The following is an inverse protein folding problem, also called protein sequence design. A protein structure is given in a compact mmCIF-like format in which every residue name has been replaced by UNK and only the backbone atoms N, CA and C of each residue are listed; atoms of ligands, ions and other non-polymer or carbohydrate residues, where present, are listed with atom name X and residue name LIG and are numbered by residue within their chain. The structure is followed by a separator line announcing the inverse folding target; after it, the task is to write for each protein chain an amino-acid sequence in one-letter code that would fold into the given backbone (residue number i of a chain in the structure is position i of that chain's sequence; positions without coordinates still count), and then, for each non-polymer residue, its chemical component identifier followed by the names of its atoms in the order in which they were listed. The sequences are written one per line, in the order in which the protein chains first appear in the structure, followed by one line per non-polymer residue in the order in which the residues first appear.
data_IF_689312246629
#
_entry.id   IF_689312246629
#
_cell.length_a   1.000
_cell.length_b   1.000
_cell.length_c   1.000
_cell.angle_alpha   90.00
_cell.angle_beta   90.00
_cell.angle_gamma   90.00
#
_symmetry.space_group_name_H-M   'P 1'
#
loop_
_entity.id
_entity.type
_entity.pdbx_description
1 polymer ?
#
# COMPACT_ATOMS: atom_id res chain seq x y z
N UNK A 1 27.23 18.50 -21.98
CA UNK A 1 27.69 17.86 -20.78
C UNK A 1 27.56 16.72 -20.88
N UNK A 2 27.83 15.31 -20.68
CA UNK A 2 26.83 14.17 -20.81
C UNK A 2 26.89 13.98 -19.53
N UNK A 3 25.52 13.43 -19.24
CA UNK A 3 24.83 12.97 -18.28
C UNK A 3 26.19 12.50 -17.12
N UNK A 4 25.87 12.80 -15.82
CA UNK A 4 27.01 12.10 -14.81
C UNK A 4 26.92 10.42 -14.81
N UNK A 5 27.78 9.55 -14.81
CA UNK A 5 26.68 8.26 -14.65
C UNK A 5 27.03 7.77 -13.34
N UNK A 6 25.67 7.89 -13.02
CA UNK A 6 25.80 7.22 -11.13
C UNK A 6 25.90 6.48 -11.32
N UNK A 7 27.43 5.34 -10.52
CA UNK A 7 27.99 4.50 -10.50
C UNK A 7 26.98 3.79 -9.33
N UNK A 8 26.24 2.54 -9.53
CA UNK A 8 25.86 1.89 -8.01
C UNK A 8 26.64 1.69 -7.30
N UNK A 9 26.10 1.54 -6.18
CA UNK A 9 27.22 0.54 -4.77
C UNK A 9 27.52 -0.57 -5.38
N UNK A 10 28.43 -1.04 -5.32
CA UNK A 10 28.79 -2.66 -4.79
C UNK A 10 28.15 -3.07 -3.76
N UNK A 11 27.98 -4.51 -3.47
CA UNK A 11 27.28 -4.57 -2.46
C UNK A 11 28.02 -5.20 -0.92
N UNK A 12 29.39 -4.81 -1.39
CA UNK A 12 30.01 -4.60 0.13
C UNK A 12 29.91 -3.09 0.23
N UNK A 13 29.70 -2.22 -0.48
CA UNK A 13 29.58 -0.57 0.28
C UNK A 13 27.89 -0.63 0.57
N UNK A 14 26.89 -0.96 0.01
CA UNK A 14 25.59 -1.40 0.58
C UNK A 14 25.50 -2.00 1.52
N UNK A 15 26.40 -2.86 2.07
CA UNK A 15 26.73 -3.17 3.70
C UNK A 15 26.89 -2.24 4.11
N UNK A 16 28.28 -1.81 4.06
CA UNK A 16 28.43 -0.50 4.31
C UNK A 16 27.89 0.59 5.26
N UNK A 17 27.12 0.97 4.03
CA UNK A 17 26.05 2.10 4.24
C UNK A 17 24.87 1.75 5.04
N UNK A 18 24.68 0.33 5.00
CA UNK A 18 23.33 0.36 5.93
C UNK A 18 23.45 -0.13 6.93
N UNK A 19 25.01 -0.75 7.57
CA UNK A 19 25.50 -0.43 9.37
C UNK A 19 26.56 -1.60 9.75
N UNK A 20 26.72 -1.99 8.19
CA UNK A 20 28.28 -2.76 8.28
C UNK A 20 27.53 -4.52 7.92
N UNK A 21 28.55 -5.18 8.16
CA UNK A 21 28.58 -6.82 8.02
C UNK A 21 27.90 -7.65 8.87
N UNK A 22 26.56 -7.31 9.78
CA UNK A 22 25.72 -7.99 10.38
C UNK A 22 24.86 -8.26 10.16
N UNK A 23 24.22 -9.52 10.77
CA UNK A 23 23.29 -10.37 9.90
C UNK A 23 22.36 -9.89 9.51
N UNK A 24 21.53 -9.10 10.18
CA UNK A 24 20.44 -8.89 9.45
C UNK A 24 20.78 -7.86 8.31
N UNK A 25 21.59 -6.80 8.45
CA UNK A 25 21.81 -6.26 7.39
C UNK A 25 22.32 -6.30 6.09
N UNK A 26 23.06 -7.79 6.17
CA UNK A 26 24.18 -8.68 5.05
C UNK A 26 22.57 -9.21 4.50
N UNK A 27 21.38 -9.85 4.98
CA UNK A 27 20.25 -10.35 4.91
C UNK A 27 19.12 -8.85 4.27
N UNK A 28 19.07 -8.09 4.65
CA UNK A 28 18.42 -7.22 4.19
C UNK A 28 18.96 -6.38 3.06
N UNK A 29 20.21 -6.20 2.53
CA UNK A 29 20.58 -5.72 1.50
C UNK A 29 20.97 -7.42 0.30
N UNK A 30 21.19 -7.94 0.52
CA UNK A 30 21.33 -9.62 -0.18
C UNK A 30 19.92 -9.40 -0.83
N UNK A 31 18.81 -9.51 0.23
CA UNK A 31 17.45 -9.50 -0.28
C UNK A 31 16.65 -8.40 -1.04
N UNK A 32 17.53 -7.00 -0.77
CA UNK A 32 16.66 -5.72 -1.64
C UNK A 32 17.31 -6.17 -3.12
N UNK A 33 19.25 -6.72 -3.21
CA UNK A 33 19.38 -6.38 -4.30
C UNK A 33 19.05 -8.17 -5.27
N UNK A 34 18.44 -9.05 -4.62
CA UNK A 34 17.57 -9.81 -5.68
C UNK A 34 16.49 -9.76 -5.72
N UNK A 35 15.64 -8.71 -5.06
CA UNK A 35 14.74 -8.72 -5.91
C UNK A 35 14.76 -7.21 -6.63
N UNK A 36 15.69 -6.57 -6.97
CA UNK A 36 15.89 -5.84 -8.03
C UNK A 36 16.11 -6.11 -9.17
N UNK A 37 15.45 -5.60 -10.13
CA UNK A 37 15.64 -5.80 -11.26
C UNK A 37 17.32 -5.80 -12.15
N UNK A 38 17.99 -6.51 -12.80
CA UNK A 38 19.02 -6.60 -13.41
C UNK A 38 19.67 -4.71 -13.43
N UNK A 39 18.54 -4.17 -14.36
CA UNK A 39 18.47 -2.69 -14.63
C UNK A 39 18.54 -1.87 -13.14
N UNK A 40 18.36 -2.18 -12.41
CA UNK A 40 18.18 -1.15 -10.76
C UNK A 40 19.60 -2.15 -9.81
N UNK A 41 20.20 -3.28 -9.55
CA UNK A 41 21.15 -3.98 -9.08
C UNK A 41 22.18 -3.75 -9.69
N UNK A 42 23.24 -3.56 -8.39
CA UNK A 42 24.57 -3.64 -9.34
C UNK A 42 25.16 -4.57 -8.72
N UNK A 43 24.76 -5.97 -7.80
CA UNK A 43 25.34 -6.93 -7.25
C UNK A 43 25.55 -8.20 -8.15
N UNK A 44 26.27 -8.85 -8.60
CA UNK A 44 26.17 -10.24 -9.00
C UNK A 44 25.55 -11.23 -8.32
N UNK A 45 24.71 -12.12 -8.97
CA UNK A 45 24.25 -13.14 -7.92
C UNK A 45 25.52 -14.35 -7.36
N UNK A 46 26.57 -14.05 -7.82
CA UNK A 46 27.77 -14.65 -7.61
C UNK A 46 28.08 -14.14 -5.99
N UNK A 47 27.92 -12.99 -5.95
CA UNK A 47 28.01 -11.67 -4.77
C UNK A 47 26.98 -12.23 -3.61
N UNK A 48 26.16 -11.85 -3.85
CA UNK A 48 25.03 -12.36 -3.07
C UNK A 48 24.70 -13.54 -2.63
N UNK A 49 25.21 -14.72 -3.31
CA UNK A 49 24.99 -15.94 -2.97
C UNK A 49 26.76 -15.97 -1.75
N UNK A 50 27.27 -15.59 -2.09
CA UNK A 50 28.74 -15.70 -1.29
C UNK A 50 28.91 -14.83 0.16
N UNK A 51 27.92 -13.76 -0.03
CA UNK A 51 27.53 -13.20 1.18
C UNK A 51 26.95 -14.18 2.09
N UNK A 52 25.68 -14.46 1.53
CA UNK A 52 24.54 -15.25 2.47
C UNK A 52 25.24 -16.75 2.73
N UNK A 53 26.62 -17.48 1.97
CA UNK A 53 27.27 -18.39 2.58
C UNK A 53 27.93 -18.27 3.98
N UNK A 54 28.58 -16.97 3.89
CA UNK A 54 29.22 -16.43 5.15
C UNK A 54 28.08 -16.36 6.08
N UNK A 55 26.94 -16.38 6.50
CA UNK A 55 26.54 -16.74 7.25
C UNK A 55 25.48 -17.96 7.80
N UNK A 56 25.99 -17.75 9.23
CA UNK A 56 25.65 -19.14 9.66
C UNK A 56 24.40 -19.47 9.69
N UNK A 57 23.58 -20.60 9.68
CA UNK A 57 22.04 -20.87 9.40
C UNK A 57 21.44 -19.91 11.53
N UNK A 58 22.03 -20.61 12.25
CA UNK A 58 21.59 -19.78 13.88
C UNK A 58 21.81 -18.35 13.70
N UNK A 59 23.04 -17.61 13.34
CA UNK A 59 22.54 -16.26 13.15
C UNK A 59 21.51 -15.83 11.56
N UNK A 60 20.79 -16.26 10.77
CA UNK A 60 20.04 -16.08 9.89
C UNK A 60 18.64 -16.15 10.97
N UNK A 61 18.57 -17.75 11.44
CA UNK A 61 17.48 -17.67 12.51
C UNK A 61 17.31 -16.20 13.78
N UNK A 62 18.39 -16.34 14.46
CA UNK A 62 18.11 -14.86 15.43
C UNK A 62 18.39 -14.21 14.60
N UNK A 63 18.52 -13.39 13.39
CA UNK A 63 17.87 -12.05 12.68
C UNK A 63 16.48 -12.16 12.61
N UNK A 64 15.43 -13.69 12.18
CA UNK A 64 14.60 -13.72 11.54
C UNK A 64 13.69 -13.48 12.98
N UNK A 65 14.36 -14.09 14.31
CA UNK A 65 13.61 -14.08 15.19
C UNK A 65 13.85 -12.68 16.34
N UNK A 66 14.40 -11.62 15.43
CA UNK A 66 15.14 -10.06 15.99
C UNK A 66 13.74 -9.26 15.27
N UNK A 67 13.38 -9.40 13.98
CA UNK A 67 12.06 -8.59 13.20
C UNK A 67 11.13 -8.82 14.69
N UNK A 68 10.92 -7.72 14.40
CA UNK A 68 9.97 -6.66 15.54
C UNK A 68 8.50 -6.67 14.88
N UNK A 69 7.30 -7.71 14.25
CA UNK A 69 6.55 -7.73 14.16
C UNK A 69 5.16 -6.33 14.24
N UNK A 70 5.73 -6.02 15.65
CA UNK A 70 4.64 -5.01 15.97
C UNK A 70 4.86 -3.92 15.90
N UNK A 71 6.71 -3.28 15.96
CA UNK A 71 6.67 -2.42 15.12
C UNK A 71 6.69 -2.36 13.70
N UNK A 72 6.99 -3.39 12.98
CA UNK A 72 6.57 -3.15 11.45
C UNK A 72 4.95 -3.08 11.12
N UNK A 73 3.94 -3.49 11.86
CA UNK A 73 2.42 -3.45 11.91
C UNK A 73 1.95 -1.31 12.06
N UNK A 74 2.77 -1.15 13.61
CA UNK A 74 2.67 0.21 13.76
C UNK A 74 3.05 1.02 12.78
N UNK A 75 4.33 0.62 12.50
CA UNK A 75 4.77 1.75 11.04
C UNK A 75 4.16 1.71 9.58
N UNK A 76 3.95 0.27 9.47
CA UNK A 76 2.86 0.38 8.19
C UNK A 76 1.27 1.00 8.49
N UNK A 77 0.96 0.79 9.69
CA UNK A 77 -0.29 1.44 10.04
C UNK A 77 -0.11 3.34 9.38
N UNK A 78 0.85 3.89 10.79
CA UNK A 78 0.98 5.01 10.48
C UNK A 78 1.45 5.49 8.57
N UNK A 79 2.22 4.64 8.28
CA UNK A 79 2.36 4.74 6.54
C UNK A 79 1.16 4.81 5.83
N UNK A 80 -0.11 4.21 6.43
CA UNK A 80 -1.43 4.50 5.64
C UNK A 80 -2.08 6.01 5.74
N UNK A 81 -1.93 5.67 7.51
CA UNK A 81 -2.20 7.17 7.65
C UNK A 81 -2.06 8.68 7.21
N UNK A 82 -0.29 8.74 7.08
CA UNK A 82 0.21 9.40 6.86
C UNK A 82 0.11 9.85 4.86
N UNK A 83 -0.27 8.54 4.59
CA UNK A 83 -0.33 8.31 2.98
C UNK A 83 -1.67 9.42 2.28
N UNK A 84 -2.54 9.13 3.50
CA UNK A 84 -4.14 10.08 2.98
C UNK A 84 -3.95 11.86 4.05
N UNK A 85 -2.92 11.88 5.07
CA UNK A 85 -2.13 13.07 5.19
C UNK A 85 -1.89 13.88 3.94
N UNK A 86 -0.73 13.13 3.05
CA UNK A 86 -0.03 13.48 2.26
C UNK A 86 -1.47 14.02 0.83
N UNK A 87 -2.01 13.15 0.51
CA UNK A 87 -3.12 13.59 -0.18
C UNK A 87 -3.99 14.90 0.20
N UNK A 88 -4.07 15.11 1.55
CA UNK A 88 -4.58 16.09 2.21
C UNK A 88 -4.22 17.35 1.84
N UNK A 89 -3.09 17.43 2.46
CA UNK A 89 -2.60 18.68 2.90
C UNK A 89 -2.25 19.76 2.03
N UNK A 90 -3.01 20.87 2.47
CA UNK A 90 -2.71 22.39 1.75
C UNK A 90 -1.73 22.59 1.03
N UNK A 91 -0.26 22.33 2.12
CA UNK A 91 0.65 23.01 2.15
C UNK A 91 1.97 22.24 1.35
N UNK A 92 2.73 22.28 0.62
CA UNK A 92 3.67 21.75 -0.64
C UNK A 92 4.80 20.65 0.74
N UNK A 93 5.50 21.93 1.65
CA UNK A 93 6.09 21.77 2.98
C UNK A 93 5.55 20.00 3.61
N UNK A 94 4.50 20.37 4.08
CA UNK A 94 3.52 19.37 4.90
C UNK A 94 3.25 17.94 4.20
N UNK A 95 2.86 18.37 2.68
CA UNK A 95 2.66 16.98 2.01
C UNK A 95 3.69 16.49 1.67
N UNK A 96 5.04 16.94 1.74
CA UNK A 96 6.13 16.16 1.60
C UNK A 96 6.87 15.42 3.03
N UNK A 97 6.40 15.95 3.84
CA UNK A 97 7.11 15.60 5.24
C UNK A 97 5.88 14.09 5.76
N UNK A 98 4.93 14.45 5.16
CA UNK A 98 3.67 12.97 5.59
C UNK A 98 3.99 11.81 4.65
N UNK A 99 4.41 12.45 3.19
CA UNK A 99 4.87 11.31 1.94
C UNK A 99 6.60 10.65 2.48
N UNK A 100 7.49 11.53 3.01
CA UNK A 100 8.59 11.03 3.41
C UNK A 100 8.57 9.88 4.83
N UNK A 101 7.41 10.16 5.21
CA UNK A 101 6.77 9.35 7.03
C UNK A 101 6.72 8.47 5.79
N UNK A 102 5.35 8.42 5.47
CA UNK A 102 4.93 7.08 5.08
C UNK A 102 5.54 6.28 4.13
N UNK A 103 6.57 6.96 3.45
CA UNK A 103 7.37 6.03 2.65
C UNK A 103 8.12 5.22 3.21
N UNK A 104 8.97 6.33 4.71
CA UNK A 104 9.64 4.82 5.58
C UNK A 104 8.58 4.25 6.67
N UNK A 105 7.43 3.80 6.63
CA UNK A 105 7.19 3.34 6.97
C UNK A 105 6.69 2.04 6.17
N UNK A 106 6.43 2.11 4.44
CA UNK A 106 6.53 0.84 3.24
C UNK A 106 7.70 0.46 3.42
N UNK A 107 8.78 1.70 3.20
CA UNK A 107 10.47 0.61 3.28
C UNK A 107 10.65 -0.34 4.46
N UNK A 108 9.99 -0.32 5.74
CA UNK A 108 10.05 -1.04 6.81
C UNK A 108 9.54 -2.15 6.50
N UNK A 109 8.71 -2.51 6.04
CA UNK A 109 7.57 -3.81 5.52
C UNK A 109 8.56 -4.09 3.92
N UNK A 110 9.22 -3.38 3.42
CA UNK A 110 10.25 -3.55 2.32
C UNK A 110 11.30 -4.43 2.90
N UNK A 111 12.16 -4.27 4.24
CA UNK A 111 13.15 -4.66 4.27
C UNK A 111 12.99 -6.27 4.86
N UNK A 112 11.47 -6.40 5.67
CA UNK A 112 11.13 -7.47 5.88
C UNK A 112 10.87 -8.59 4.93
N UNK A 113 10.51 -8.43 3.71
CA UNK A 113 10.15 -8.63 2.20
C UNK A 113 11.62 -9.00 1.92
N UNK A 114 12.45 -8.50 1.93
CA UNK A 114 14.18 -8.46 1.33
C UNK A 114 14.58 -9.55 2.34
N UNK A 115 14.62 -9.54 3.72
CA UNK A 115 15.03 -10.29 4.78
C UNK A 115 14.54 -11.87 4.78
N UNK A 116 13.53 -11.76 4.06
CA UNK A 116 12.63 -13.23 3.66
C UNK A 116 13.40 -13.86 2.28
N UNK A 117 13.38 -12.76 1.39
CA UNK A 117 14.02 -13.32 0.27
C UNK A 117 15.43 -14.25 0.19
N UNK A 118 16.27 -13.27 1.16
CA UNK A 118 18.12 -13.71 1.46
C UNK A 118 17.62 -15.12 2.12
N UNK A 119 16.40 -15.00 3.15
CA UNK A 119 16.42 -16.47 4.25
C UNK A 119 16.15 -17.39 3.29
N UNK A 120 15.68 -17.47 2.63
CA UNK A 120 14.89 -18.28 1.65
C UNK A 120 16.20 -19.02 0.97
N UNK A 121 17.13 -17.72 0.30
CA UNK A 121 17.86 -18.31 -0.81
C UNK A 121 19.08 -18.45 0.21
N UNK A 122 19.05 -18.89 1.59
CA UNK A 122 20.53 -18.92 2.42
C UNK A 122 19.63 -20.29 2.73
N UNK A 123 18.73 -20.71 3.07
CA UNK A 123 17.50 -22.14 3.21
C UNK A 123 17.90 -23.21 1.56
N UNK A 124 17.78 -22.25 0.57
CA UNK A 124 17.69 -23.39 -1.07
C UNK A 124 19.58 -23.69 -0.87
N UNK A 125 20.49 -23.03 -0.41
CA UNK A 125 21.82 -22.82 -0.36
C UNK A 125 22.39 -24.36 0.49
N UNK A 126 21.98 -24.38 1.60
CA UNK A 126 22.53 -25.24 2.63
C UNK A 126 21.09 -26.67 2.28
N UNK A 127 20.20 -26.85 1.46
CA UNK A 127 19.69 -28.12 0.93
C UNK A 127 20.65 -28.35 -0.38
N UNK A 128 21.26 -27.13 -1.32
CA UNK A 128 21.82 -27.85 -2.29
C UNK A 128 23.12 -28.33 -1.51
N UNK A 129 23.90 -27.96 -0.51
CA UNK A 129 25.29 -28.17 -0.12
C UNK A 129 24.75 -29.93 0.38
N UNK A 130 23.82 -30.15 0.99
CA UNK A 130 23.72 -31.30 1.55
C UNK A 130 23.17 -32.61 1.10
N UNK A 131 23.75 -32.94 -0.34
CA UNK A 131 23.73 -33.73 -1.57
C UNK A 131 24.20 -34.85 -0.75
N UNK A 132 22.80 -35.91 -0.26
CA UNK A 132 23.16 -37.25 -0.02
C UNK A 132 23.01 -37.62 1.38
N UNK A 133 23.12 -36.80 2.78
CA UNK A 133 23.96 -37.38 4.19
C UNK A 133 22.10 -36.38 4.46
N UNK A 134 21.08 -37.17 5.06
CA UNK A 134 19.69 -36.45 5.40
C UNK A 134 20.09 -36.67 6.71
N UNK A 135 20.85 -37.24 7.70
CA UNK A 135 21.18 -37.47 9.17
C UNK A 135 22.27 -36.39 9.59
N UNK A 136 22.78 -35.23 9.02
CA UNK A 136 24.04 -34.61 9.69
C UNK A 136 23.15 -32.82 10.59
N UNK A 137 24.24 -32.81 11.32
CA UNK A 137 23.55 -31.71 12.21
C UNK A 137 23.17 -30.53 11.23
N UNK A 138 23.72 -30.76 9.77
CA UNK A 138 23.36 -29.25 9.21
C UNK A 138 21.94 -29.63 8.92
N UNK A 139 20.97 -31.19 8.49
CA UNK A 139 19.79 -30.69 8.50
C UNK A 139 19.15 -30.40 9.64
N UNK A 140 19.36 -30.54 10.61
CA UNK A 140 18.61 -29.82 12.24
C UNK A 140 18.69 -28.29 11.93
N UNK A 141 19.90 -27.52 11.67
CA UNK A 141 20.05 -26.27 11.00
C UNK A 141 19.19 -26.04 10.23
N UNK A 142 18.80 -26.55 9.06
CA UNK A 142 18.38 -26.25 7.69
C UNK A 142 16.73 -26.11 8.13
N UNK A 143 16.40 -27.25 9.08
CA UNK A 143 14.54 -27.09 9.43
C UNK A 143 14.34 -25.98 10.44
N UNK A 144 15.57 -25.84 11.36
CA UNK A 144 15.28 -24.56 12.08
C UNK A 144 15.06 -23.46 11.56
N UNK A 145 16.38 -22.60 10.32
CA UNK A 145 15.88 -21.70 9.54
C UNK A 145 14.63 -22.13 8.60
N UNK A 146 13.85 -22.93 7.84
CA UNK A 146 12.66 -23.32 7.81
C UNK A 146 11.62 -22.75 8.50
N UNK A 147 12.07 -23.17 9.42
CA UNK A 147 10.28 -23.14 10.21
C UNK A 147 10.66 -21.85 11.22
N UNK A 148 11.70 -21.05 11.42
CA UNK A 148 11.57 -19.70 11.58
C UNK A 148 11.27 -18.61 10.12
N UNK A 149 11.64 -18.92 8.85
CA UNK A 149 11.32 -18.16 7.63
C UNK A 149 9.29 -18.36 7.86
N UNK A 150 8.98 -19.11 7.81
CA UNK A 150 7.28 -19.76 7.76
C UNK A 150 6.50 -18.88 9.03
N UNK A 151 7.52 -19.12 10.55
CA UNK A 151 7.09 -18.58 11.53
C UNK A 151 6.96 -16.48 11.14
N UNK A 152 7.70 -16.07 10.87
CA UNK A 152 8.03 -14.50 10.40
C UNK A 152 7.16 -14.73 9.17
N UNK A 153 6.95 -15.11 8.39
CA UNK A 153 6.04 -15.36 7.22
C UNK A 153 4.45 -15.13 7.56
N UNK A 154 4.03 -16.13 8.03
CA UNK A 154 2.86 -16.12 8.50
C UNK A 154 2.07 -14.83 9.43
N UNK A 155 3.19 -14.09 10.49
CA UNK A 155 3.30 -13.03 11.62
C UNK A 155 3.39 -12.11 10.45
N UNK A 156 3.34 -11.77 9.02
CA UNK A 156 3.77 -10.92 8.10
C UNK A 156 2.43 -10.36 7.66
N UNK A 157 1.91 -11.93 7.19
CA UNK A 157 0.66 -12.44 5.75
C UNK A 157 -0.55 -11.68 6.77
N UNK A 158 -0.69 -11.87 8.19
CA UNK A 158 -1.56 -11.17 9.48
C UNK A 158 -1.19 -9.60 8.73
N UNK A 159 -0.34 -9.28 8.93
CA UNK A 159 -0.58 -7.53 8.94
C UNK A 159 -0.97 -7.39 7.31
N UNK A 160 -0.43 -8.25 6.62
CA UNK A 160 -0.56 -7.61 5.35
C UNK A 160 -1.83 -7.58 4.64
N UNK A 161 -3.12 -9.16 5.36
CA UNK A 161 -3.81 -9.21 5.18
C UNK A 161 -4.93 -8.17 5.88
N UNK A 162 -4.39 -7.18 7.10
CA UNK A 162 -5.38 -6.77 7.79
C UNK A 162 -5.30 -4.97 7.48
N UNK A 163 -4.04 -5.05 6.54
CA UNK A 163 -3.65 -3.56 6.17
C UNK A 163 -3.76 -3.27 4.73
N UNK A 164 -3.83 -4.56 3.63
CA UNK A 164 -4.10 -4.21 2.33
C UNK A 164 -5.72 -4.09 2.05
N UNK A 165 -6.48 -4.25 2.91
CA UNK A 165 -7.98 -3.47 2.75
C UNK A 165 -8.09 -1.92 2.89
N UNK A 166 -6.48 -1.24 3.15
CA UNK A 166 -6.59 -0.04 3.39
C UNK A 166 -5.66 0.39 2.65
N UNK A 167 -4.98 -0.06 1.14
CA UNK A 167 -4.14 0.34 0.58
C UNK A 167 -4.62 1.23 -0.60
N UNK A 168 -5.99 1.78 -0.25
CA UNK A 168 -6.79 2.78 -1.41
C UNK A 168 -5.89 4.49 -0.45
N UNK A 169 -5.93 4.28 0.82
CA UNK A 169 -5.23 5.42 1.67
C UNK A 169 -3.56 5.49 0.90
N UNK A 170 -3.13 4.85 0.36
CA UNK A 170 -1.87 4.44 -0.22
C UNK A 170 -1.97 5.52 -1.45
N UNK A 171 -2.79 6.19 -2.01
CA UNK A 171 -2.70 6.30 -3.48
C UNK A 171 -2.13 8.17 -3.26
N UNK A 172 -2.20 8.81 -1.96
CA UNK A 172 -1.50 10.11 -1.88
C UNK A 172 -0.05 10.25 -1.71
N UNK A 173 0.82 8.78 -2.16
CA UNK A 173 2.11 8.54 -2.32
C UNK A 173 2.00 7.81 -3.64
N UNK A 174 1.48 7.80 -4.13
CA UNK A 174 1.45 6.71 -5.69
C UNK A 174 2.58 7.36 -6.43
N UNK A 175 3.15 7.76 -6.40
CA UNK A 175 4.59 8.60 -7.32
C UNK A 175 6.04 7.81 -6.95
N UNK A 176 5.85 8.09 -5.68
CA UNK A 176 6.62 7.63 -4.99
C UNK A 176 6.90 5.80 -4.58
N UNK A 177 5.38 5.29 -4.79
CA UNK A 177 5.28 3.90 -4.70
C UNK A 177 5.90 3.33 -6.21
N UNK A 178 5.17 4.16 -6.95
CA UNK A 178 5.33 3.54 -8.39
C UNK A 178 7.03 3.96 -8.78
N UNK A 179 7.83 4.32 -8.52
CA UNK A 179 9.11 4.79 -8.26
C UNK A 179 10.45 3.97 -7.81
N UNK A 180 9.51 3.25 -6.40
CA UNK A 180 9.70 1.69 -5.45
C UNK A 180 9.58 0.79 -6.49
N UNK A 181 8.34 0.58 -7.01
CA UNK A 181 8.04 -0.47 -7.59
C UNK A 181 8.85 -0.90 -8.86
N UNK A 182 8.88 0.32 -9.71
CA UNK A 182 10.03 0.63 -11.09
C UNK A 182 11.07 -0.49 -10.64
N UNK A 183 12.36 -0.15 -9.61
CA UNK A 183 13.06 -0.84 -9.01
C UNK A 183 12.95 -2.35 -9.31
N UNK A 184 12.11 -2.44 -9.14
CA UNK A 184 11.89 -4.52 -8.58
C UNK A 184 11.68 -5.18 -9.81
N UNK A 185 12.16 -6.25 -9.92
CA UNK A 185 11.85 -7.48 -10.90
C UNK A 185 10.60 -7.59 -11.18
N UNK A 186 9.31 -7.88 -12.36
CA UNK A 186 8.26 -7.96 -12.44
C UNK A 186 7.69 -9.08 -11.85
N UNK A 187 8.25 -9.84 -11.45
CA UNK A 187 8.10 -11.11 -10.63
C UNK A 187 7.67 -10.52 -8.78
N UNK A 188 8.75 -9.92 -8.35
CA UNK A 188 8.83 -9.25 -7.13
C UNK A 188 7.56 -8.54 -6.92
N UNK A 189 7.27 -7.87 -8.23
CA UNK A 189 6.24 -6.60 -8.41
C UNK A 189 4.48 -7.14 -7.62
N UNK A 190 4.05 -8.33 -8.51
CA UNK A 190 3.25 -8.88 -8.14
C UNK A 190 2.60 -9.08 -6.83
N UNK A 191 3.98 -8.93 -5.41
CA UNK A 191 4.61 -9.63 -4.41
C UNK A 191 4.07 -8.62 -3.03
N UNK A 192 4.34 -7.19 -3.80
CA UNK A 192 5.10 -6.00 -2.89
C UNK A 192 3.36 -5.03 -3.22
N UNK A 193 1.70 -5.73 -2.71
CA UNK A 193 1.15 -5.26 -2.38
C UNK A 193 1.18 -3.56 -1.99
N UNK A 194 2.09 -3.18 -0.76
CA UNK A 194 2.27 -2.14 -0.60
C UNK A 194 2.97 -0.80 -1.64
N UNK A 195 3.68 -1.34 -2.22
CA UNK A 195 3.99 -0.57 -3.28
C UNK A 195 2.86 -0.77 -5.21
N UNK A 196 2.34 -1.66 -4.81
CA UNK A 196 1.76 -2.11 -6.38
C UNK A 196 0.12 -2.04 -6.49
N UNK A 197 -0.38 -2.13 -5.18
CA UNK A 197 -1.83 -2.03 -5.26
C UNK A 197 -1.86 -0.44 -5.22
N UNK A 198 -3.40 -0.48 -6.15
CA UNK A 198 -4.00 1.13 -6.18
C UNK A 198 -3.21 1.85 -6.74
N UNK A 199 -1.59 1.53 -7.20
CA UNK A 199 -0.82 2.46 -7.60
C UNK A 199 -0.26 2.63 -8.93
N UNK A 200 -1.93 2.52 -9.96
CA UNK A 200 -2.04 2.89 -11.05
C UNK A 200 -2.16 4.50 -11.34
N UNK A 201 -1.59 4.77 -12.42
CA UNK A 201 -1.79 6.64 -12.68
C UNK A 201 -3.32 6.81 -12.57
N UNK A 202 -4.07 5.96 -12.69
CA UNK A 202 -5.85 6.62 -12.65
C UNK A 202 -5.97 6.35 -11.37
N UNK A 203 -5.43 6.47 -10.23
CA UNK A 203 -5.66 6.51 -8.88
C UNK A 203 -5.39 7.54 -8.30
N UNK A 204 -4.29 8.22 -8.70
CA UNK A 204 -3.53 9.20 -8.02
C UNK A 204 -4.66 10.00 -6.79
N UNK A 205 -5.35 10.84 -8.03
CA UNK A 205 -6.34 11.90 -7.50
C UNK A 205 -7.48 10.95 -6.53
N UNK A 206 -7.94 9.78 -5.99
CA UNK A 206 -8.84 8.99 -5.46
C UNK A 206 -9.19 9.61 -4.17
N UNK A 207 -8.17 9.89 -3.29
CA UNK A 207 -8.47 10.57 -2.26
C UNK A 207 -8.52 12.19 -2.33
N UNK A 208 -8.37 12.48 -3.42
CA UNK A 208 -8.65 14.27 -3.54
C UNK A 208 -10.37 14.22 -3.61
N UNK A 209 -10.59 13.76 -4.75
CA UNK A 209 -12.32 12.92 -4.86
C UNK A 209 -13.04 12.77 -4.14
N UNK A 210 -12.52 11.82 -3.50
CA UNK A 210 -13.00 11.23 -1.91
C UNK A 210 -13.49 12.05 -0.86
N UNK A 211 -12.48 13.52 -1.49
CA UNK A 211 -12.57 14.85 0.30
C UNK A 211 -13.62 15.52 -0.50
N UNK A 212 -14.16 15.96 -1.96
CA UNK A 212 -14.76 16.53 -2.34
C UNK A 212 -13.95 18.27 -2.58
N UNK A 213 -12.53 17.92 -2.69
CA UNK A 213 -11.21 19.31 -2.13
C UNK A 213 -12.16 19.97 -4.18
N UNK A 214 -11.29 20.99 -4.09
CA UNK A 214 -11.47 21.75 -5.26
C UNK A 214 -10.48 21.22 -5.99
N UNK A 215 -11.17 20.54 -7.34
CA UNK A 215 -10.19 20.16 -8.37
C UNK A 215 -10.15 18.81 -8.33
N UNK A 216 -11.50 18.10 -7.61
CA UNK A 216 -11.64 16.78 -7.43
C UNK A 216 -12.66 15.99 -8.54
N UNK A 217 -13.72 17.23 -8.86
CA UNK A 217 -14.99 16.74 -9.97
C UNK A 217 -14.17 16.92 -11.23
N UNK A 218 -13.08 17.43 -11.47
CA UNK A 218 -12.59 17.42 -12.66
C UNK A 218 -11.27 16.11 -12.94
N UNK A 219 -11.21 15.39 -12.06
CA UNK A 219 -10.32 14.40 -11.46
C UNK A 219 -11.46 13.39 -11.79
N UNK A 220 -12.42 13.35 -11.65
CA UNK A 220 -13.19 11.63 -11.40
C UNK A 220 -13.58 11.19 -12.43
N UNK A 221 -13.01 11.85 -13.49
CA UNK A 221 -13.21 11.72 -15.04
C UNK A 221 -12.15 10.77 -15.66
N UNK A 222 -10.88 10.99 -14.92
CA UNK A 222 -9.19 10.40 -15.34
C UNK A 222 -9.26 9.27 -14.50
N UNK A 223 -10.11 8.81 -13.18
CA UNK A 223 -10.15 7.27 -12.46
C UNK A 223 -10.20 6.06 -13.45
N UNK A 224 -9.16 5.30 -12.53
CA UNK A 224 -9.49 3.94 -12.99
C UNK A 224 -11.18 3.30 -12.47
N UNK A 225 -11.33 2.21 -13.23
CA UNK A 225 -12.36 2.14 -12.82
C UNK A 225 -12.37 0.73 -11.46
N UNK A 226 -11.74 0.59 -10.47
CA UNK A 226 -11.16 0.44 -9.03
C UNK A 226 -11.22 1.49 -8.64
N UNK A 227 -10.93 2.80 -8.71
CA UNK A 227 -11.68 4.08 -8.09
C UNK A 227 -12.41 4.81 -8.73
N UNK A 228 -13.58 4.46 -9.47
CA UNK A 228 -15.04 5.02 -9.84
C UNK A 228 -15.28 4.15 -9.10
N UNK A 229 -15.42 2.69 -8.57
CA UNK A 229 -16.02 1.98 -8.45
C UNK A 229 -15.74 2.40 -6.56
N UNK A 230 -15.42 2.51 -6.05
CA UNK A 230 -14.84 2.27 -4.69
C UNK A 230 -15.97 4.64 -4.44
N UNK A 231 -15.35 5.76 -5.72
CA UNK A 231 -16.13 6.67 -5.25
C UNK A 231 -18.08 6.45 -4.98
N UNK A 232 -18.33 5.59 -6.10
CA UNK A 232 -19.96 4.94 -6.31
C UNK A 232 -20.15 4.19 -4.71
N UNK A 233 -19.22 3.63 -4.15
CA UNK A 233 -19.54 2.69 -2.88
C UNK A 233 -19.38 3.63 -1.86
N UNK A 234 -18.12 5.03 -2.26
CA UNK A 234 -17.46 5.61 -0.10
C UNK A 234 -19.17 6.87 0.07
N UNK A 235 -20.32 6.38 -0.81
CA UNK A 235 -21.40 6.92 -1.06
C UNK A 235 -21.14 8.26 -0.35
N UNK A 236 -20.10 9.27 -0.69
CA UNK A 236 -20.30 10.98 -0.72
C UNK A 236 -21.02 10.71 -2.14
N UNK A 237 -22.42 10.69 -1.52
CA UNK A 237 -23.60 11.12 -2.06
C UNK A 237 -22.65 12.80 -1.74
N UNK A 238 -22.76 13.73 -2.28
CA UNK A 238 -22.44 15.07 -1.85
C UNK A 238 -24.14 15.47 -1.68
N UNK A 239 -24.60 15.35 -0.73
CA UNK A 239 -25.62 16.11 -0.76
C UNK A 239 -25.37 17.73 -0.37
N UNK A 240 -25.22 18.02 -1.56
CA UNK A 240 -25.29 19.59 -1.90
C UNK A 240 -26.42 20.03 -1.00
N UNK A 241 -26.61 20.38 0.27
CA UNK A 241 -27.80 20.64 0.73
C UNK A 241 -28.53 21.77 -0.05
N UNK A 242 -28.22 22.70 -0.60
CA UNK A 242 -28.42 23.80 -1.67
C UNK A 242 -29.48 23.20 -3.12
N UNK A 243 -29.00 22.22 -3.40
CA UNK A 243 -29.55 21.20 -4.40
C UNK A 243 -30.57 20.63 -4.25
N UNK A 244 -30.85 19.47 -2.81
CA UNK A 244 -31.21 19.05 -1.64
C UNK A 244 -32.57 19.89 -1.44
N UNK A 245 -32.29 20.87 -1.02
CA UNK A 245 -33.49 21.95 -0.54
C UNK A 245 -33.64 22.32 -1.74
N UNK A 246 -33.53 22.91 -3.12
CA UNK A 246 -33.73 23.03 -3.99
C UNK A 246 -34.58 22.07 -5.15
N UNK A 247 -34.11 20.66 -4.57
CA UNK A 247 -35.29 19.77 -5.06
C UNK A 247 -36.41 19.67 -4.53
N UNK A 248 -36.10 19.18 -3.02
CA UNK A 248 -37.19 19.56 -1.83
C UNK A 248 -38.48 20.20 -2.68
N UNK A 249 -38.24 21.72 -2.57
CA UNK A 249 -38.95 22.85 -3.08
C UNK A 249 -39.25 22.33 -4.37
N UNK A 250 -39.03 21.56 -5.30
CA UNK A 250 -39.87 21.19 -6.56
C UNK A 250 -40.52 20.00 -6.51
N UNK A 251 -40.27 19.57 -5.65
CA UNK A 251 -41.24 18.00 -5.75
C UNK A 251 -42.30 18.67 -4.33
N UNK A 252 -42.53 19.58 -3.42
CA UNK A 252 -43.34 20.05 -3.21
C UNK A 252 -44.10 20.93 -3.90
N UNK A 253 -43.39 21.45 -4.81
CA UNK A 253 -44.63 21.82 -6.13
C UNK A 253 -44.87 21.74 -6.94
N UNK A 254 -44.55 19.94 -7.17
CA UNK A 254 -44.96 19.50 -8.11
C UNK A 254 -44.02 19.31 -9.45
N UNK A 255 -43.06 19.78 -9.29
CA UNK A 255 -42.38 20.11 -10.65
C UNK A 255 -41.10 19.37 -11.21
N UNK A 256 -40.87 18.24 -10.03
CA UNK A 256 -39.75 17.43 -9.95
C UNK A 256 -39.38 16.88 -10.76
N UNK A 257 -38.44 15.97 -11.79
CA UNK A 257 -38.80 15.30 -12.55
C UNK A 257 -38.21 13.96 -11.95
N UNK A 258 -38.96 12.63 -12.37
CA UNK A 258 -38.16 11.36 -11.96
C UNK A 258 -37.20 10.81 -11.41
N UNK A 259 -35.62 11.74 -12.20
CA UNK A 259 -34.60 11.50 -11.42
C UNK A 259 -34.24 12.37 -10.27
N UNK A 260 -34.79 13.47 -10.05
CA UNK A 260 -34.78 14.29 -9.15
C UNK A 260 -35.25 13.50 -8.02
N UNK A 261 -36.27 12.94 -8.06
CA UNK A 261 -37.18 12.24 -6.97
C UNK A 261 -36.33 11.12 -6.82
N UNK A 262 -35.77 10.27 -7.36
CA UNK A 262 -35.26 8.44 -7.26
C UNK A 262 -33.73 9.22 -6.68
N UNK A 263 -33.02 10.35 -7.40
CA UNK A 263 -32.33 11.01 -6.12
C UNK A 263 -32.33 11.07 -4.83
N UNK A 264 -33.02 11.94 -4.50
CA UNK A 264 -33.15 12.14 -3.62
C UNK A 264 -33.86 11.04 -2.59
N UNK A 265 -34.94 10.47 -3.04
CA UNK A 265 -35.12 9.24 -2.22
C UNK A 265 -34.23 8.37 -1.42
N UNK A 266 -33.07 7.97 -2.83
CA UNK A 266 -32.11 7.47 -2.50
C UNK A 266 -31.05 7.80 -1.27
N UNK A 267 -31.28 9.45 -1.43
CA UNK A 267 -30.31 9.85 -0.02
C UNK A 267 -30.91 9.96 2.01
N UNK A 268 -32.44 10.26 0.99
CA UNK A 268 -33.53 10.07 2.30
C UNK A 268 -33.01 8.49 3.05
N UNK A 269 -32.92 7.30 2.49
CA UNK A 269 -32.47 6.25 2.98
C UNK A 269 -31.87 6.00 4.20
N UNK A 270 -30.54 6.80 3.98
CA UNK A 270 -29.57 7.25 4.94
C UNK A 270 -29.43 8.06 5.90
N UNK A 271 -30.08 9.62 5.73
CA UNK A 271 -30.57 10.90 6.29
C UNK A 271 -32.03 10.74 6.77
N UNK A 272 -31.67 10.81 8.63
CA UNK A 272 -33.10 10.39 8.75
C UNK A 272 -33.89 12.38 8.64
N UNK A 273 -32.55 13.18 8.82
CA UNK A 273 -33.71 14.66 8.77
C UNK A 273 -33.93 14.70 7.06
N UNK A 274 -33.51 14.34 5.95
CA UNK A 274 -33.82 14.50 4.33
C UNK A 274 -35.27 13.91 4.45
N UNK A 275 -35.05 12.63 5.26
CA UNK A 275 -36.53 11.71 4.95
C UNK A 275 -37.54 12.54 5.61
N UNK A 276 -37.48 13.24 6.61
CA UNK A 276 -38.47 14.13 7.02
C UNK A 276 -38.84 14.92 6.41
N UNK A 277 -38.18 15.52 5.62
CA UNK A 277 -38.11 16.95 4.96
C UNK A 277 -39.07 16.31 3.61
N UNK A 278 -38.28 15.01 3.02
CA UNK A 278 -39.13 14.76 1.81
C UNK A 278 -40.64 14.20 1.62
N UNK A 279 -40.89 13.51 3.27
CA UNK A 279 -42.06 13.07 3.24
C UNK A 279 -43.03 14.80 3.41
N UNK A 280 -42.86 15.56 3.95
CA UNK A 280 -43.08 16.46 4.22
C UNK A 280 -43.89 17.64 2.54
N UNK A 281 -42.25 17.38 2.14
CA UNK A 281 -42.54 17.54 0.69
C UNK A 281 -43.89 17.07 -0.19
N UNK A 282 -43.72 15.47 0.11
CA UNK A 282 -44.54 14.77 -0.78
C UNK A 282 -46.41 15.12 0.07
N UNK A 283 -46.62 15.59 1.21
CA UNK A 283 -47.54 15.48 1.74
C UNK A 283 -48.04 17.08 1.30
N UNK A 284 -47.43 17.48 1.07
CA UNK A 284 -47.57 19.81 0.18
C UNK A 284 -48.35 19.33 -1.17
N UNK A 285 -47.54 18.30 -1.71
CA UNK A 285 -48.10 18.07 -3.33
C UNK A 285 -49.52 17.19 -3.35
N UNK A 286 -49.82 16.52 -2.58
CA UNK A 286 -50.95 16.23 -2.92
C UNK A 286 -52.19 16.74 -2.40
N UNK A 287 -51.94 17.83 -1.04
CA UNK A 287 -53.02 18.91 -1.18
C UNK A 287 -53.37 19.64 -1.94
N UNK A 288 -52.21 20.37 -2.94
CA UNK A 288 -52.75 20.89 -4.12
C UNK A 288 -53.18 20.10 -5.54
N UNK A 289 -53.19 18.62 -5.37
CA UNK A 289 -53.82 17.96 -6.32
C UNK A 289 -55.30 17.62 -6.30
N UNK A 290 -56.07 18.41 -5.42
CA UNK A 290 -57.24 18.04 -4.91
C UNK A 290 -58.74 19.32 -5.06
N UNK A 291 -57.76 20.73 -5.31
CA UNK A 291 -58.31 21.50 -5.85
C UNK A 291 -58.72 21.29 -7.39
#
# INVERSE_FOLDING_TARGET
MPPATIRKPTLDQAITDAGGPVPSTVLVVCGQMMRQSRRASSARPEETERALRALSPDAVVTALAAIDVTSVKSELTRAVEESFEAALAEEAQERTMFATSAMSGLAARDKVASTLTAARARLDLLQKDQGQNTSSPQSEGARALSDAIASTERAIADIDASLRVRSRSLTGVNRERRAELAKLDPQERERCWWYADRSDEGDDDLLVALADLPGGKASVTRLGPAAQADIGASALIDLNMEAASSALRRIALGAATAEERAWIAKHAAVDASLKQALDVAQDTQIERGED
#
